data_IF_821300340631
#
_entry.id   IF_821300340631
#
_cell.length_a   1.000
_cell.length_b   1.000
_cell.length_c   1.000
_cell.angle_alpha   90.00
_cell.angle_beta   90.00
_cell.angle_gamma   90.00
#
_symmetry.space_group_name_H-M   'P 1'
#
loop_
_entity.id
_entity.type
_entity.pdbx_description
1 polymer ?
#
# COMPACT_ATOMS: atom_id res chain seq x y z
N UNK A 1 -1.09 0.35 -0.88
CA UNK A 1 -1.32 0.57 0.93
C UNK A 1 -0.67 1.50 1.40
N UNK A 2 -1.39 2.32 2.15
CA UNK A 2 -0.46 3.34 2.58
C UNK A 2 0.17 3.06 3.47
N UNK A 3 1.01 4.09 4.00
CA UNK A 3 2.34 3.43 4.71
C UNK A 3 1.75 4.73 6.36
N UNK A 4 2.22 3.95 7.19
CA UNK A 4 1.16 4.36 8.72
C UNK A 4 1.21 5.61 8.42
N UNK A 5 0.15 6.48 9.10
CA UNK A 5 -0.56 7.47 9.27
C UNK A 5 -1.24 7.86 10.61
N UNK A 6 -1.01 7.14 11.50
CA UNK A 6 -1.90 6.87 12.78
C UNK A 6 -1.18 8.11 13.64
N UNK A 7 -0.19 7.85 13.75
CA UNK A 7 1.18 8.98 14.67
C UNK A 7 0.63 10.03 14.47
N UNK A 8 -0.13 10.66 13.12
CA UNK A 8 -0.15 11.59 12.95
C UNK A 8 -1.08 12.77 13.51
N UNK A 9 -2.21 11.76 14.07
CA UNK A 9 -3.28 11.83 14.98
C UNK A 9 -3.36 11.83 16.22
N UNK A 10 -4.09 12.47 17.75
CA UNK A 10 -4.28 11.79 18.66
C UNK A 10 -5.33 11.01 18.44
N UNK A 11 -5.12 9.99 20.18
CA UNK A 11 -5.83 8.79 20.06
C UNK A 11 -7.55 9.64 19.91
N UNK A 12 -7.58 9.98 20.43
CA UNK A 12 -8.83 10.61 20.70
C UNK A 12 -9.68 11.22 19.34
N UNK A 13 -8.69 11.63 18.56
CA UNK A 13 -8.92 12.40 17.15
C UNK A 13 -9.59 10.69 16.17
N UNK A 14 -8.68 10.09 16.70
CA UNK A 14 -8.32 8.86 15.64
C UNK A 14 -9.95 8.14 16.17
N UNK A 15 -10.23 7.46 17.25
CA UNK A 15 -11.16 7.20 17.67
C UNK A 15 -13.16 7.45 17.30
N UNK A 16 -12.68 8.85 17.04
CA UNK A 16 -13.85 10.54 16.29
C UNK A 16 -13.74 9.64 15.09
N UNK A 17 -12.97 9.82 14.57
CA UNK A 17 -12.60 9.49 13.03
C UNK A 17 -13.46 8.67 12.69
N UNK A 18 -13.10 7.17 13.01
CA UNK A 18 -13.14 6.37 12.99
C UNK A 18 -14.62 5.79 13.11
N UNK A 19 -15.51 6.68 13.86
CA UNK A 19 -17.06 6.51 14.16
C UNK A 19 -17.59 7.29 13.00
N UNK A 20 -17.03 8.59 12.23
CA UNK A 20 -17.23 8.96 11.35
C UNK A 20 -17.14 7.92 10.02
N UNK A 21 -16.23 7.19 9.85
CA UNK A 21 -15.79 6.16 9.05
C UNK A 21 -16.85 4.99 8.61
N UNK A 22 -17.03 4.53 9.77
CA UNK A 22 -18.05 3.91 10.22
C UNK A 22 -19.75 3.85 10.59
N UNK A 23 -19.83 5.22 10.48
CA UNK A 23 -21.39 5.80 10.42
C UNK A 23 -21.86 6.08 9.00
N UNK A 24 -20.58 5.91 7.75
CA UNK A 24 -20.68 6.28 6.58
C UNK A 24 -20.97 7.92 6.06
N UNK A 25 -20.47 8.66 6.99
CA UNK A 25 -20.06 10.33 7.12
C UNK A 25 -19.16 10.17 5.81
N UNK A 26 -18.39 9.45 5.22
CA UNK A 26 -17.45 9.87 4.04
C UNK A 26 -18.13 9.84 3.10
N UNK A 27 -18.06 10.84 1.87
CA UNK A 27 -18.90 10.62 0.97
C UNK A 27 -18.41 11.00 0.00
N UNK A 28 -18.46 11.15 -1.65
CA UNK A 28 -17.72 11.43 -2.88
C UNK A 28 -16.24 11.46 -2.72
N UNK A 29 -15.81 9.97 -2.37
CA UNK A 29 -14.33 9.91 -2.20
C UNK A 29 -14.11 10.12 -3.74
N UNK A 30 -13.01 10.71 -3.86
CA UNK A 30 -12.44 11.19 -5.59
C UNK A 30 -10.75 11.17 -5.76
N UNK A 31 -10.25 9.80 -6.37
CA UNK A 31 -9.11 10.19 -6.36
C UNK A 31 -8.60 11.74 -7.30
N UNK A 32 -7.69 11.95 -6.57
CA UNK A 32 -7.02 13.47 -7.21
C UNK A 32 -5.62 13.65 -7.99
N UNK A 33 -5.07 14.42 -8.31
CA UNK A 33 -3.71 14.35 -9.08
C UNK A 33 -2.57 13.78 -7.69
N UNK A 34 -2.73 14.56 -6.87
CA UNK A 34 -2.36 14.63 -5.64
C UNK A 34 -2.00 13.76 -4.67
N UNK A 35 -3.58 12.97 -4.27
CA UNK A 35 -3.92 12.36 -3.93
C UNK A 35 -5.26 12.06 -3.82
N UNK A 36 -6.34 12.30 -2.58
CA UNK A 36 -7.88 11.82 -2.81
C UNK A 36 -8.47 13.35 -2.49
N UNK A 37 -9.80 13.71 -2.58
CA UNK A 37 -10.74 14.56 -2.16
C UNK A 37 -12.01 13.79 -1.71
N UNK A 38 -12.44 14.70 -0.37
CA UNK A 38 -13.99 13.96 -0.21
C UNK A 38 -15.14 14.53 0.67
N UNK A 39 -16.16 14.62 1.03
CA UNK A 39 -16.87 15.04 1.88
C UNK A 39 -16.80 14.28 2.79
N UNK A 40 -17.32 15.00 3.62
CA UNK A 40 -17.66 14.45 5.51
C UNK A 40 -18.73 15.27 5.94
N UNK A 41 -19.87 14.18 6.17
CA UNK A 41 -21.13 15.24 6.83
C UNK A 41 -20.82 14.73 8.68
N UNK A 42 -21.00 16.04 8.77
CA UNK A 42 -20.68 16.93 10.52
C UNK A 42 -22.27 17.30 10.58
N UNK A 43 -21.61 18.08 11.42
CA UNK A 43 -22.67 19.31 11.47
C UNK A 43 -22.93 20.20 10.60
N UNK A 44 -22.37 20.03 9.83
CA UNK A 44 -22.07 20.91 8.07
C UNK A 44 -21.28 19.68 7.22
N UNK A 45 -21.57 19.82 6.05
CA UNK A 45 -20.71 19.69 4.91
C UNK A 45 -19.30 19.90 4.86
N UNK A 46 -18.22 19.00 5.57
CA UNK A 46 -17.03 19.63 5.33
C UNK A 46 -15.87 18.66 3.91
N UNK A 47 -15.40 19.60 3.42
CA UNK A 47 -14.54 19.20 2.29
C UNK A 47 -13.07 18.86 2.89
N UNK A 48 -12.54 17.60 2.43
CA UNK A 48 -10.93 17.29 3.13
C UNK A 48 -10.01 16.72 1.52
N UNK A 49 -9.38 16.92 1.61
CA UNK A 49 -7.82 16.70 0.81
C UNK A 49 -7.28 16.03 1.30
N UNK A 50 -6.63 14.96 1.00
CA UNK A 50 -5.83 14.35 1.74
C UNK A 50 -4.34 14.38 0.21
N UNK A 51 -3.49 14.75 0.77
CA UNK A 51 -1.95 14.58 -0.15
C UNK A 51 -1.03 13.54 -0.09
N UNK A 52 -1.07 12.32 -0.80
CA UNK A 52 -0.51 11.24 -0.94
C UNK A 52 0.80 11.15 -1.91
N UNK A 53 2.11 11.11 -1.62
CA UNK A 53 3.57 10.77 -2.52
C UNK A 53 3.98 9.37 -1.82
N UNK A 54 4.22 8.80 -2.87
CA UNK A 54 4.97 7.57 -2.66
C UNK A 54 4.09 6.66 -1.14
N UNK A 55 3.13 6.63 -1.58
CA UNK A 55 2.02 5.77 -0.69
C UNK A 55 2.08 6.08 0.95
N UNK A 56 2.43 7.24 1.07
CA UNK A 56 2.83 8.22 1.92
C UNK A 56 2.11 9.47 2.09
N UNK A 57 1.31 9.64 3.09
CA UNK A 57 0.17 10.93 3.34
C UNK A 57 1.38 12.18 4.01
N UNK A 58 1.83 12.90 2.86
CA UNK A 58 2.13 14.15 2.70
C UNK A 58 1.96 15.42 3.60
N UNK A 59 0.49 15.58 3.22
CA UNK A 59 -0.16 17.10 3.92
C UNK A 59 -1.70 16.55 3.57
N UNK A 60 -2.75 17.28 4.52
CA UNK A 60 -3.85 17.05 4.51
C UNK A 60 -4.83 18.62 5.09
N UNK A 61 -6.20 18.29 4.32
CA UNK A 61 -6.69 20.07 4.34
C UNK A 61 -8.45 19.42 4.86
N UNK A 62 -9.08 20.50 5.50
CA UNK A 62 -10.24 19.93 5.85
C UNK A 62 -10.75 21.64 6.48
N UNK A 63 -11.94 22.21 5.97
CA UNK A 63 -12.22 23.35 6.24
C UNK A 63 -13.21 23.48 7.60
N UNK A 64 -12.91 22.32 7.94
CA UNK A 64 -14.01 22.54 9.84
C UNK A 64 -12.80 23.72 10.89
N UNK A 65 -13.47 24.09 11.93
CA UNK A 65 -12.72 24.64 12.54
C UNK A 65 -11.66 24.43 13.46
N UNK A 66 -11.81 23.46 13.57
CA UNK A 66 -10.66 22.37 14.39
C UNK A 66 -9.20 22.61 13.14
N UNK A 67 -9.54 22.07 12.16
CA UNK A 67 -8.06 22.28 11.29
C UNK A 67 -7.90 23.75 10.78
N UNK A 68 -8.54 24.61 11.22
CA UNK A 68 -8.52 26.05 10.46
C UNK A 68 -7.35 26.15 11.67
N UNK A 69 -7.01 25.87 12.90
CA UNK A 69 -6.36 26.25 13.78
C UNK A 69 -4.72 25.74 13.77
N UNK A 70 -4.65 24.69 12.50
CA UNK A 70 -4.04 24.17 12.77
C UNK A 70 -3.49 22.73 12.65
N UNK A 71 -4.27 21.41 13.16
CA UNK A 71 -4.89 20.97 13.92
C UNK A 71 -5.40 19.86 12.61
N UNK A 72 -4.89 18.48 13.14
CA UNK A 72 -5.38 17.09 11.97
C UNK A 72 -6.73 16.82 12.89
N UNK A 73 -7.88 17.01 12.25
CA UNK A 73 -9.42 16.84 12.76
C UNK A 73 -9.86 15.42 12.39
N UNK A 74 -10.72 15.03 13.04
CA UNK A 74 -11.40 13.72 12.74
C UNK A 74 -12.18 13.85 11.37
N UNK A 75 -12.33 14.70 10.75
CA UNK A 75 -12.40 14.21 9.33
C UNK A 75 -11.52 14.10 8.59
N UNK A 76 -10.34 14.51 8.55
CA UNK A 76 -8.88 13.74 7.76
C UNK A 76 -8.74 12.52 7.99
N UNK A 77 -9.09 11.69 9.55
CA UNK A 77 -8.54 10.90 9.70
C UNK A 77 -9.91 9.70 9.33
N UNK A 78 -10.99 9.87 9.29
CA UNK A 78 -12.65 8.94 8.92
C UNK A 78 -11.90 9.46 7.06
N UNK A 79 -11.72 10.04 6.49
CA UNK A 79 -11.23 9.84 5.31
C UNK A 79 -9.87 8.92 5.02
N UNK A 80 -8.71 8.76 5.44
CA UNK A 80 -7.84 8.00 5.69
C UNK A 80 -8.30 6.33 6.27
N UNK A 81 -9.44 6.67 6.81
CA UNK A 81 -9.95 5.14 6.40
C UNK A 81 -10.79 4.71 5.49
N UNK A 82 -11.07 5.53 5.04
CA UNK A 82 -12.20 5.09 3.44
C UNK A 82 -11.15 4.93 2.76
N UNK A 83 -10.05 5.45 2.25
CA UNK A 83 -9.30 5.25 1.11
C UNK A 83 -8.60 4.28 1.74
N UNK A 84 -7.86 3.23 2.93
CA UNK A 84 -7.26 2.17 3.28
C UNK A 84 -8.52 1.16 2.92
N UNK A 85 -9.68 1.07 3.02
CA UNK A 85 -10.95 0.21 3.14
C UNK A 85 -11.23 0.15 1.47
N UNK A 86 -10.92 1.43 0.68
CA UNK A 86 -11.61 1.61 -0.71
C UNK A 86 -9.98 0.82 -1.29
N UNK A 87 -8.88 0.77 -1.11
CA UNK A 87 -8.01 0.18 -1.45
C UNK A 87 -7.33 -0.98 -0.92
N UNK A 88 -8.23 -1.77 -0.35
CA UNK A 88 -8.39 -3.30 0.40
C UNK A 88 -9.50 -3.61 -0.67
N UNK A 89 -10.63 -2.79 -0.90
CA UNK A 89 -11.49 -3.72 -1.92
C UNK A 89 -11.13 -3.84 -3.16
N UNK A 90 -10.38 -2.47 -3.90
CA UNK A 90 -9.48 -2.67 -5.03
C UNK A 90 -8.56 -3.73 -5.34
N UNK A 91 -8.01 -4.29 -4.30
CA UNK A 91 -6.97 -5.46 -4.11
C UNK A 91 -7.93 -6.64 -3.59
N UNK A 92 -8.76 -6.96 -3.13
CA UNK A 92 -9.68 -7.79 -3.61
C UNK A 92 -10.65 -7.90 -4.62
N UNK A 93 -11.00 -6.96 -4.85
CA UNK A 93 -11.39 -7.22 -7.00
C UNK A 93 -10.69 -8.32 -7.28
N UNK A 94 -9.72 -7.54 -7.87
CA UNK A 94 -8.60 -8.23 -8.51
C UNK A 94 -8.13 -9.26 -7.69
N UNK A 95 -8.69 -9.91 -6.72
CA UNK A 95 -8.54 -11.26 -6.11
C UNK A 95 -9.29 -12.16 -6.54
N UNK A 96 -10.22 -11.96 -7.32
CA UNK A 96 -11.49 -12.80 -7.45
C UNK A 96 -11.16 -14.09 -8.37
N UNK A 97 -10.27 -14.09 -9.26
CA UNK A 97 -9.30 -15.17 -9.83
C UNK A 97 -8.11 -15.05 -9.84
N UNK A 98 -7.59 -16.27 -8.88
CA UNK A 98 -6.14 -16.19 -8.75
C UNK A 98 -5.35 -17.08 -9.70
N UNK A 99 -6.38 -17.13 -11.09
CA UNK A 99 -5.57 -18.03 -12.01
C UNK A 99 -5.43 -16.52 -13.25
N UNK A 100 -6.13 -15.66 -13.21
CA UNK A 100 -6.05 -14.66 -14.07
C UNK A 100 -5.04 -13.53 -13.89
N UNK A 101 -4.85 -13.36 -12.11
CA UNK A 101 -3.59 -12.61 -11.93
C UNK A 101 -2.44 -13.32 -12.04
N UNK A 102 -2.54 -14.39 -12.05
CA UNK A 102 -1.22 -15.67 -12.48
C UNK A 102 -1.27 -15.55 -13.66
N UNK A 103 -2.06 -15.72 -14.43
CA UNK A 103 -2.01 -15.09 -16.55
C UNK A 103 -1.23 -13.74 -16.30
N UNK A 104 -1.85 -12.50 -15.72
CA UNK A 104 -1.14 -11.28 -15.87
C UNK A 104 0.03 -11.30 -15.34
N UNK A 105 0.78 -11.59 -14.20
CA UNK A 105 1.70 -11.49 -13.75
C UNK A 105 2.75 -11.97 -14.73
N UNK A 106 2.39 -13.58 -15.21
CA UNK A 106 3.21 -14.02 -16.29
C UNK A 106 3.30 -13.70 -17.32
N UNK A 107 2.60 -12.95 -18.08
CA UNK A 107 2.37 -12.14 -19.24
C UNK A 107 3.46 -10.85 -18.67
N UNK A 108 3.32 -10.21 -17.90
CA UNK A 108 4.66 -9.22 -17.39
C UNK A 108 5.45 -9.29 -17.29
N UNK A 109 5.68 -10.79 -16.19
CA UNK A 109 7.24 -11.22 -16.45
C UNK A 109 8.24 -11.60 -17.47
N UNK A 110 7.44 -11.81 -18.46
CA UNK A 110 8.35 -12.53 -19.62
C UNK A 110 8.55 -11.40 -20.52
N UNK A 111 8.02 -10.49 -20.26
CA UNK A 111 7.99 -8.71 -21.06
C UNK A 111 8.96 -8.12 -20.66
N UNK A 112 9.61 -7.99 -19.01
CA UNK A 112 10.53 -7.78 -18.58
C UNK A 112 12.10 -8.10 -18.89
N UNK A 113 12.94 -7.74 -18.81
CA UNK A 113 14.43 -7.76 -18.98
C UNK A 113 14.76 -8.64 -17.92
N UNK A 114 15.37 -10.01 -18.18
CA UNK A 114 15.87 -10.64 -17.04
C UNK A 114 16.67 -9.94 -15.97
N UNK A 115 17.53 -9.32 -16.08
CA UNK A 115 18.43 -8.35 -14.97
C UNK A 115 17.70 -7.73 -14.14
N UNK A 116 16.32 -7.25 -14.72
CA UNK A 116 15.28 -6.36 -13.77
C UNK A 116 14.62 -7.16 -13.20
N UNK A 117 14.17 -8.68 -13.58
CA UNK A 117 13.57 -9.83 -13.36
C UNK A 117 14.27 -10.31 -11.50
N UNK A 118 15.57 -10.70 -11.78
CA UNK A 118 16.63 -11.24 -11.10
C UNK A 118 16.93 -9.49 -9.74
N UNK A 119 17.24 -8.72 -10.45
CA UNK A 119 17.14 -7.44 -9.46
C UNK A 119 16.09 -7.26 -8.21
N UNK A 120 14.63 -7.31 -8.59
CA UNK A 120 13.18 -7.50 -7.94
C UNK A 120 13.36 -8.55 -7.33
N UNK A 121 13.64 -9.92 -7.92
CA UNK A 121 13.22 -11.37 -7.27
C UNK A 121 14.36 -10.97 -5.58
N UNK A 122 15.58 -10.30 -5.86
CA UNK A 122 16.58 -10.26 -5.13
C UNK A 122 16.43 -9.55 -3.89
N UNK A 123 15.59 -7.84 -4.24
CA UNK A 123 15.12 -7.15 -3.18
C UNK A 123 14.13 -7.56 -2.84
N UNK A 124 13.47 -8.13 -3.09
CA UNK A 124 12.04 -8.93 -2.36
C UNK A 124 12.76 -9.97 -1.16
N UNK A 125 13.58 -10.74 -1.73
CA UNK A 125 14.21 -11.67 -1.12
C UNK A 125 15.08 -11.16 0.27
N UNK A 126 15.76 -10.19 0.04
CA UNK A 126 16.38 -9.48 0.61
C UNK A 126 15.34 -8.69 2.07
N UNK A 127 13.94 -8.52 1.83
CA UNK A 127 13.16 -7.67 3.06
C UNK A 127 12.18 -9.15 3.48
N UNK A 128 12.04 -10.41 2.46
CA UNK A 128 11.22 -11.27 3.27
C UNK A 128 12.37 -12.70 3.71
N UNK A 129 12.26 -12.93 4.61
CA UNK A 129 13.02 -14.23 4.76
C UNK A 129 12.74 -15.47 4.49
N UNK A 130 10.70 -15.03 4.69
CA UNK A 130 10.62 -16.27 4.49
C UNK A 130 10.72 -16.89 2.49
N UNK A 131 10.83 -15.95 1.68
CA UNK A 131 10.77 -15.77 0.46
C UNK A 131 12.41 -16.26 0.48
N UNK A 132 13.57 -15.76 0.82
CA UNK A 132 14.78 -15.63 1.38
C UNK A 132 14.56 -17.00 1.45
N UNK A 133 14.49 -17.68 2.38
CA UNK A 133 14.72 -19.55 3.08
C UNK A 133 14.28 -20.26 1.97
N UNK A 134 12.74 -19.81 1.41
CA UNK A 134 12.23 -20.47 0.14
C UNK A 134 13.06 -21.07 -0.97
N UNK A 135 13.87 -19.85 -1.30
CA UNK A 135 14.81 -19.93 -2.83
C UNK A 135 16.36 -20.40 -2.71
N UNK A 136 16.54 -20.48 -0.85
CA UNK A 136 17.82 -21.00 -0.59
C UNK A 136 17.71 -22.41 -0.76
N UNK A 137 16.90 -23.05 0.31
CA UNK A 137 16.15 -24.11 0.30
C UNK A 137 15.89 -24.84 -1.02
N UNK A 138 15.15 -24.32 -1.89
CA UNK A 138 14.95 -24.88 -3.05
C UNK A 138 15.93 -24.76 -4.54
N UNK A 139 17.19 -23.85 -4.03
CA UNK A 139 18.11 -24.04 -5.00
C UNK A 139 19.13 -24.34 -5.00
N UNK A 140 19.36 -24.32 -3.57
CA UNK A 140 20.96 -24.69 -3.27
C UNK A 140 21.74 -25.69 -3.60
N UNK A 141 20.74 -26.68 -3.88
CA UNK A 141 21.41 -27.54 -4.00
C UNK A 141 21.46 -28.06 -5.90
N UNK A 142 21.05 -26.95 -6.67
CA UNK A 142 21.41 -27.04 -7.75
C UNK A 142 22.67 -26.32 -8.12
N UNK A 143 22.97 -24.75 -7.22
CA UNK A 143 23.68 -24.11 -7.60
C UNK A 143 24.77 -25.05 -7.06
N UNK A 144 24.86 -25.66 -5.88
CA UNK A 144 26.55 -26.58 -5.38
C UNK A 144 26.75 -27.54 -5.96
N UNK A 145 25.70 -28.18 -6.99
CA UNK A 145 26.39 -29.01 -8.05
C UNK A 145 26.89 -28.11 -9.26
N UNK A 146 26.55 -27.25 -10.12
CA UNK A 146 27.24 -26.77 -10.65
C UNK A 146 28.28 -26.37 -10.75
N UNK A 147 28.53 -25.54 -9.33
CA UNK A 147 29.82 -24.65 -8.57
C UNK A 147 30.74 -26.06 -8.36
N UNK A 148 30.52 -26.86 -8.15
CA UNK A 148 31.25 -28.11 -7.95
C UNK A 148 32.17 -28.46 -8.78
N UNK A 149 31.13 -28.69 -9.92
CA UNK A 149 31.74 -29.12 -11.32
C UNK A 149 32.50 -28.03 -12.39
N UNK A 150 32.63 -26.95 -11.87
CA UNK A 150 33.11 -25.85 -11.83
C UNK A 150 34.57 -25.89 -11.25
N UNK A 151 34.31 -25.94 -10.18
CA UNK A 151 35.71 -25.84 -9.31
C UNK A 151 36.83 -27.23 -9.68
N UNK A 152 36.38 -28.27 -9.67
CA UNK A 152 36.98 -29.59 -10.62
C UNK A 152 37.51 -29.23 -11.60
N UNK A 153 37.04 -28.18 -12.60
CA UNK A 153 37.93 -27.92 -13.77
C UNK A 153 38.63 -26.78 -14.06
N UNK A 154 39.11 -26.21 -12.62
CA UNK A 154 40.42 -25.08 -11.91
C UNK A 154 40.90 -26.20 -11.81
N UNK A 155 40.55 -27.02 -10.87
CA UNK A 155 42.33 -27.73 -10.30
C UNK A 155 42.28 -29.09 -11.52
#
# INVERSE_FOLDING_TARGET
>A
MLKPWEYLFKTHILSRGRDYYENGAVSSLKKIETGYKATVEGSYDYEVEVEIYDNEVVDMFCDCPYAEDGNYCKHMAAVLYEIEEESAQMTSEVRENPSDVKTELENIIKNIDESEVRNILLELAMKDNSLQNHILTKYVDKISSYQMGRLKQEC
#
